data_IF_599555742482
#
_entry.id   IF_599555742482
#
_cell.length_a   1.000
_cell.length_b   1.000
_cell.length_c   1.000
_cell.angle_alpha   90.00
_cell.angle_beta   90.00
_cell.angle_gamma   90.00
#
_symmetry.space_group_name_H-M   'P 1'
#
loop_
_entity.id
_entity.type
_entity.pdbx_description
1 polymer ?
#
# COMPACT_ATOMS: atom_id res chain seq x y z
N UNK A 1 12.52 10.72 -4.65
CA UNK A 1 11.59 9.69 -4.48
C UNK A 1 11.95 8.14 -3.88
N UNK A 2 11.09 7.32 -2.61
CA UNK A 2 11.35 6.11 -2.20
C UNK A 2 10.08 5.36 -2.83
N UNK A 3 10.68 3.79 -3.06
CA UNK A 3 10.09 3.02 -3.39
C UNK A 3 9.93 1.71 -3.44
N UNK A 4 9.65 0.75 -3.31
CA UNK A 4 9.75 -0.58 -3.06
C UNK A 4 9.57 -1.93 -3.90
N UNK A 5 10.10 -2.49 -4.84
CA UNK A 5 10.39 -3.43 -5.80
C UNK A 5 10.47 -5.01 -4.81
N UNK A 6 9.33 -6.27 -4.89
CA UNK A 6 9.51 -7.07 -4.55
C UNK A 6 9.44 -8.28 -5.80
N UNK A 7 9.72 -9.15 -4.81
CA UNK A 7 10.63 -10.50 -5.73
C UNK A 7 10.38 -11.56 -4.76
N UNK A 8 10.06 -12.81 -4.93
CA UNK A 8 9.88 -13.86 -4.81
C UNK A 8 11.09 -14.47 -4.36
N UNK A 9 11.64 -14.93 -2.96
CA UNK A 9 12.99 -15.29 -2.96
C UNK A 9 13.24 -17.03 -2.85
N UNK A 10 13.99 -17.81 -3.11
CA UNK A 10 14.42 -19.31 -2.92
C UNK A 10 15.88 -19.84 -2.08
N UNK A 11 15.75 -19.58 -0.84
CA UNK A 11 16.72 -19.28 0.08
C UNK A 11 16.86 -21.49 0.35
N UNK A 12 15.83 -21.93 -0.26
CA UNK A 12 15.58 -23.63 -0.19
C UNK A 12 16.08 -23.98 -1.09
N UNK A 13 16.81 -23.43 -2.49
CA UNK A 13 17.25 -24.03 -3.74
C UNK A 13 18.91 -23.93 -3.20
N UNK A 14 19.82 -22.69 -2.70
CA UNK A 14 20.94 -23.10 -2.05
C UNK A 14 20.90 -23.62 -0.69
N UNK A 15 20.49 -24.25 0.36
CA UNK A 15 20.42 -24.19 1.30
C UNK A 15 20.45 -23.47 2.21
N UNK A 16 20.50 -22.05 1.71
CA UNK A 16 20.47 -20.74 3.08
C UNK A 16 19.29 -20.96 4.13
N UNK A 17 17.89 -21.44 3.63
CA UNK A 17 17.10 -21.56 4.56
C UNK A 17 17.02 -21.53 6.38
N UNK A 18 17.61 -21.94 6.89
CA UNK A 18 18.50 -22.48 8.04
C UNK A 18 18.99 -21.29 8.53
N UNK A 19 19.86 -20.93 8.09
CA UNK A 19 21.04 -19.70 7.98
C UNK A 19 19.88 -18.79 8.22
N UNK A 20 19.45 -18.26 7.33
CA UNK A 20 18.40 -16.94 6.98
C UNK A 20 17.60 -17.45 8.24
N UNK A 21 16.81 -18.16 8.52
CA UNK A 21 15.54 -18.27 9.74
C UNK A 21 16.55 -18.02 10.96
N UNK A 22 17.78 -18.67 10.95
CA UNK A 22 18.67 -18.36 12.54
C UNK A 22 19.02 -17.10 12.66
N UNK A 23 19.12 -16.33 11.43
CA UNK A 23 19.78 -14.68 11.23
C UNK A 23 18.35 -13.98 11.76
N UNK A 24 17.32 -14.23 11.24
CA UNK A 24 16.14 -13.43 11.48
C UNK A 24 15.98 -13.60 13.20
N UNK A 25 16.09 -14.50 13.65
CA UNK A 25 16.03 -14.86 15.03
C UNK A 25 16.89 -14.22 16.00
N UNK A 26 18.42 -14.48 15.30
CA UNK A 26 19.48 -13.29 15.88
C UNK A 26 18.87 -11.59 16.03
N UNK A 27 18.55 -11.01 15.03
CA UNK A 27 17.82 -10.22 14.92
C UNK A 27 16.78 -9.58 15.68
N UNK A 28 15.60 -10.50 15.80
CA UNK A 28 14.46 -10.76 16.96
C UNK A 28 15.46 -10.62 18.38
N UNK A 29 15.66 -11.46 18.53
CA UNK A 29 16.78 -11.19 20.00
C UNK A 29 17.44 -10.02 20.53
N UNK A 30 18.04 -9.22 19.37
CA UNK A 30 18.35 -8.07 19.32
C UNK A 30 17.54 -6.70 19.24
N UNK A 31 16.15 -7.18 18.76
CA UNK A 31 15.11 -6.25 18.95
C UNK A 31 15.10 -6.09 20.73
N UNK A 32 14.36 -7.55 20.97
CA UNK A 32 13.81 -7.54 22.67
C UNK A 32 14.71 -7.13 23.11
N UNK A 33 16.14 -6.68 22.98
CA UNK A 33 17.45 -6.47 24.05
C UNK A 33 17.40 -5.20 24.09
N UNK A 34 17.46 -4.81 23.01
CA UNK A 34 17.32 -3.23 22.79
C UNK A 34 16.03 -2.50 23.72
N UNK A 35 14.78 -3.45 23.34
CA UNK A 35 13.49 -3.02 23.86
C UNK A 35 13.57 -3.20 25.66
N UNK A 36 14.36 -3.89 26.13
CA UNK A 36 14.96 -4.06 27.74
C UNK A 36 15.75 -2.93 28.14
N UNK A 37 17.24 -2.99 27.45
CA UNK A 37 18.14 -1.89 27.87
C UNK A 37 16.82 -0.60 27.75
N UNK A 38 16.02 -0.34 26.71
CA UNK A 38 15.80 0.78 27.13
C UNK A 38 14.70 1.30 28.35
N UNK A 39 13.88 0.07 28.64
CA UNK A 39 12.93 -0.04 29.69
C UNK A 39 14.08 0.08 30.71
N UNK A 40 15.26 -0.43 30.97
CA UNK A 40 15.78 -0.46 32.24
C UNK A 40 16.50 1.11 32.64
N UNK A 41 16.45 1.76 31.66
CA UNK A 41 17.24 2.97 31.59
C UNK A 41 16.44 4.30 32.06
N UNK A 42 15.41 3.81 31.46
CA UNK A 42 13.91 4.26 31.53
C UNK A 42 13.81 4.58 33.42
N UNK A 43 13.62 3.10 33.63
CA UNK A 43 13.25 3.24 34.97
C UNK A 43 14.45 3.44 36.18
N UNK A 44 15.48 3.54 35.66
CA UNK A 44 16.47 4.14 36.75
C UNK A 44 16.81 5.85 36.31
N UNK A 45 15.87 6.27 35.81
CA UNK A 45 16.21 8.02 35.68
C UNK A 45 16.86 8.14 34.76
N UNK A 46 17.60 7.57 34.15
CA UNK A 46 18.75 7.53 33.21
C UNK A 46 18.05 7.84 32.10
N UNK A 47 18.54 9.14 30.98
CA UNK A 47 18.11 9.38 30.00
C UNK A 47 18.34 8.77 29.23
N UNK A 48 17.08 8.06 28.12
CA UNK A 48 17.15 7.20 27.53
C UNK A 48 18.56 7.76 26.31
N UNK A 49 19.27 6.67 25.95
CA UNK A 49 20.13 7.09 24.70
C UNK A 49 19.46 7.03 23.13
N UNK A 50 19.88 7.69 22.75
CA UNK A 50 19.37 7.37 21.11
C UNK A 50 19.58 6.40 20.80
N UNK A 51 19.13 6.22 19.52
CA UNK A 51 19.26 5.27 18.67
C UNK A 51 20.84 5.17 17.99
N UNK A 52 21.56 6.09 17.82
CA UNK A 52 23.15 5.97 17.63
C UNK A 52 23.66 5.18 18.63
N UNK A 53 23.45 6.07 20.34
CA UNK A 53 24.16 5.62 21.70
C UNK A 53 24.08 4.37 21.66
N UNK A 54 22.68 3.74 21.69
CA UNK A 54 21.95 1.95 21.54
C UNK A 54 22.97 1.31 20.59
N UNK A 55 22.94 1.88 19.24
CA UNK A 55 23.86 1.02 18.38
C UNK A 55 25.40 0.88 18.77
N UNK A 56 26.27 1.60 19.27
CA UNK A 56 27.29 1.60 19.57
C UNK A 56 27.58 0.16 21.31
N UNK A 57 26.10 0.10 21.64
CA UNK A 57 26.33 -1.03 22.31
C UNK A 57 26.36 -2.58 22.19
N UNK A 58 26.20 -2.40 20.60
CA UNK A 58 26.25 -3.54 19.65
C UNK A 58 28.27 -4.56 19.77
N UNK A 59 28.98 -3.55 20.19
CA UNK A 59 30.02 -4.20 20.13
C UNK A 59 30.03 -4.81 21.67
N UNK A 60 29.92 -4.48 22.84
CA UNK A 60 29.50 -4.91 24.21
C UNK A 60 28.64 -6.30 23.76
N UNK A 61 27.39 -6.16 23.19
CA UNK A 61 26.42 -7.21 22.89
C UNK A 61 27.47 -8.71 21.87
N UNK A 62 28.38 -8.23 21.14
CA UNK A 62 28.94 -9.16 20.68
C UNK A 62 29.97 -9.80 20.99
N UNK A 63 30.47 -9.51 22.43
CA UNK A 63 31.61 -9.62 22.91
C UNK A 63 30.59 -10.60 24.40
N UNK A 64 29.50 -10.09 24.75
CA UNK A 64 29.15 -11.18 25.80
C UNK A 64 28.33 -12.11 24.95
N UNK A 65 27.52 -12.11 23.47
CA UNK A 65 26.69 -13.22 22.96
C UNK A 65 27.25 -13.00 21.81
N UNK A 66 27.87 -14.05 21.67
CA UNK A 66 28.67 -14.87 20.20
C UNK A 66 27.77 -14.56 18.75
N UNK A 67 26.60 -14.88 18.94
CA UNK A 67 25.52 -15.10 18.12
C UNK A 67 25.27 -13.80 17.69
N UNK A 68 25.28 -12.19 18.04
CA UNK A 68 25.40 -11.48 17.36
C UNK A 68 26.55 -10.88 16.29
N UNK A 69 27.80 -11.80 16.38
CA UNK A 69 28.48 -11.77 15.53
C UNK A 69 28.42 -12.67 14.26
N UNK A 70 27.81 -13.47 14.36
CA UNK A 70 27.02 -14.04 13.26
C UNK A 70 26.40 -13.47 12.22
N UNK A 71 25.72 -12.17 12.54
CA UNK A 71 24.95 -11.35 11.49
C UNK A 71 25.43 -9.83 10.87
N UNK A 72 25.36 -9.38 9.87
CA UNK A 72 25.92 -8.45 9.34
C UNK A 72 26.17 -7.33 10.55
N UNK A 73 26.93 -6.71 10.66
CA UNK A 73 26.58 -5.49 11.45
C UNK A 73 25.67 -4.45 11.48
N UNK A 74 25.60 -4.36 10.24
CA UNK A 74 25.12 -2.96 9.38
C UNK A 74 23.56 -3.54 10.06
N UNK A 75 23.17 -4.60 9.48
CA UNK A 75 22.03 -5.20 9.51
C UNK A 75 21.59 -5.19 11.04
N UNK A 76 22.18 -5.58 11.71
CA UNK A 76 22.35 -5.64 13.00
C UNK A 76 22.02 -4.01 13.39
N UNK A 77 22.64 -2.96 12.96
CA UNK A 77 22.71 -1.94 13.72
C UNK A 77 20.95 -0.80 13.32
N UNK A 78 20.27 -1.71 12.20
CA UNK A 78 19.15 -1.35 11.38
C UNK A 78 18.01 -1.92 12.32
N UNK A 79 18.18 -3.17 12.88
CA UNK A 79 17.60 -3.58 13.60
C UNK A 79 17.09 -3.01 14.88
N UNK A 80 18.05 -1.86 15.92
CA UNK A 80 18.30 -1.26 16.87
C UNK A 80 17.12 -0.01 16.48
N UNK A 81 17.73 0.18 15.19
CA UNK A 81 17.18 1.87 14.27
C UNK A 81 15.69 1.40 14.47
N UNK A 82 14.92 0.34 13.87
CA UNK A 82 13.85 0.05 13.82
C UNK A 82 12.98 0.22 15.14
N UNK A 83 13.67 -0.53 16.32
CA UNK A 83 13.26 -0.28 17.93
C UNK A 83 12.59 1.35 17.37
N UNK A 84 13.42 2.33 17.85
CA UNK A 84 13.35 3.60 17.60
C UNK A 84 12.29 4.24 17.12
N UNK A 85 12.42 4.00 15.43
CA UNK A 85 11.43 3.95 14.73
C UNK A 85 10.05 3.46 15.31
N UNK A 86 9.98 2.41 15.49
CA UNK A 86 8.86 2.24 15.92
C UNK A 86 8.52 2.86 17.46
N UNK A 87 9.36 3.29 18.27
CA UNK A 87 9.25 4.27 19.01
C UNK A 87 8.37 5.66 19.11
N UNK A 88 8.90 6.30 17.89
CA UNK A 88 8.70 7.49 17.46
C UNK A 88 6.88 7.01 17.00
N UNK A 89 6.74 6.22 15.97
CA UNK A 89 5.74 5.88 15.78
C UNK A 89 4.60 5.93 16.66
N UNK A 90 4.81 5.07 17.75
CA UNK A 90 4.08 4.87 18.42
C UNK A 90 3.75 6.69 19.62
N UNK A 91 4.73 7.33 19.93
CA UNK A 91 4.33 8.48 20.41
C UNK A 91 3.64 9.60 19.22
N UNK A 92 3.86 9.41 18.24
CA UNK A 92 3.06 9.89 17.03
C UNK A 92 1.56 10.13 17.12
N UNK A 93 1.32 8.94 17.12
CA UNK A 93 0.03 7.85 17.56
C UNK A 93 -0.37 8.27 18.79
N UNK A 94 0.02 8.86 20.11
CA UNK A 94 -0.73 9.02 21.02
C UNK A 94 -0.64 10.35 20.90
N UNK A 95 0.21 11.38 20.47
CA UNK A 95 0.00 12.99 20.27
C UNK A 95 -1.33 13.00 19.59
N UNK A 96 -1.70 11.93 18.43
CA UNK A 96 -2.78 12.30 17.84
C UNK A 96 -3.75 11.62 18.08
N UNK A 97 -3.71 11.70 19.59
CA UNK A 97 -4.96 10.78 20.19
C UNK A 97 -5.44 9.87 20.27
N UNK A 98 -4.81 8.65 19.87
CA UNK A 98 -5.06 7.25 20.05
C UNK A 98 -4.30 6.45 20.99
N UNK A 99 -5.55 5.66 22.02
CA UNK A 99 -4.83 5.03 23.25
C UNK A 99 -3.95 3.73 22.57
N UNK A 100 -2.72 4.22 22.77
CA UNK A 100 -1.93 3.46 22.57
C UNK A 100 -1.03 2.84 23.88
N UNK A 101 -0.54 1.48 23.50
CA UNK A 101 -0.08 0.72 24.42
C UNK A 101 1.17 0.75 24.07
N UNK A 102 2.08 -0.21 25.10
CA UNK A 102 3.71 -0.05 24.77
C UNK A 102 4.13 -0.82 23.62
N UNK A 103 5.46 -1.32 23.21
CA UNK A 103 6.00 -1.72 22.37
C UNK A 103 5.97 -3.45 23.51
N UNK A 104 5.54 -3.76 22.45
CA UNK A 104 5.34 -5.68 22.32
C UNK A 104 6.50 -6.15 22.17
N UNK A 105 6.85 -7.51 23.42
CA UNK A 105 7.98 -8.25 22.84
C UNK A 105 7.90 -9.16 21.72
N UNK A 106 8.85 -8.93 20.81
CA UNK A 106 8.33 -10.04 19.50
C UNK A 106 8.53 -11.43 19.72
N UNK A 107 7.97 -11.88 19.47
CA UNK A 107 8.08 -13.78 19.37
C UNK A 107 8.62 -14.31 18.29
N UNK A 108 8.64 -15.31 17.97
CA UNK A 108 9.65 -16.10 16.58
C UNK A 108 8.77 -15.60 15.53
N UNK A 109 7.31 -15.58 15.82
CA UNK A 109 6.22 -15.81 14.70
C UNK A 109 5.55 -14.19 14.21
N UNK A 110 6.24 -13.78 14.75
CA UNK A 110 5.79 -11.99 14.41
C UNK A 110 6.80 -11.27 14.17
N UNK A 111 8.11 -11.79 14.01
CA UNK A 111 9.87 -11.08 13.70
C UNK A 111 9.90 -12.00 12.66
N UNK A 112 9.67 -11.64 11.71
CA UNK A 112 9.92 -12.33 10.13
C UNK A 112 11.21 -11.98 9.35
N UNK A 113 11.55 -11.02 9.50
CA UNK A 113 12.13 -10.26 8.89
C UNK A 113 13.57 -9.63 8.96
N UNK A 114 14.71 -9.57 8.45
CA UNK A 114 15.78 -8.65 8.75
C UNK A 114 16.37 -7.63 7.14
N UNK A 115 16.62 -6.34 7.73
CA UNK A 115 17.33 -5.66 7.05
C UNK A 115 18.67 -5.32 6.44
N UNK A 116 19.02 -5.01 5.58
CA UNK A 116 20.61 -4.99 5.16
C UNK A 116 20.16 -3.67 4.63
N UNK A 117 21.01 -2.70 4.99
CA UNK A 117 21.40 -1.16 4.70
C UNK A 117 22.50 -0.41 4.13
N UNK A 118 22.57 0.08 3.25
CA UNK A 118 24.20 0.67 2.68
C UNK A 118 25.09 -0.50 2.03
N UNK A 119 25.23 -1.99 2.73
CA UNK A 119 25.96 -2.56 2.35
C UNK A 119 25.46 -4.08 2.97
N UNK A 120 26.53 -5.36 2.64
CA UNK A 120 26.04 -6.44 2.66
C UNK A 120 25.24 -7.36 2.31
N UNK A 121 24.70 -6.41 0.90
CA UNK A 121 24.08 -6.74 0.01
C UNK A 121 24.58 -7.02 -1.95
N UNK A 122 23.94 -7.84 -2.37
CA UNK A 122 24.55 -8.04 -3.92
C UNK A 122 23.70 -8.47 -4.84
N UNK A 123 23.16 -7.51 -5.90
CA UNK A 123 22.67 -8.31 -6.92
C UNK A 123 23.34 -9.07 -8.01
N UNK A 124 23.07 -10.19 -8.92
CA UNK A 124 24.01 -10.52 -9.63
C UNK A 124 23.18 -11.03 -10.63
N UNK A 125 23.93 -11.39 -11.71
CA UNK A 125 22.87 -12.52 -12.50
C UNK A 125 21.56 -12.18 -13.06
N UNK A 126 21.29 -10.98 -13.08
CA UNK A 126 20.17 -10.17 -13.46
C UNK A 126 19.79 -10.99 -15.05
N UNK A 127 19.50 -11.48 -15.14
CA UNK A 127 18.89 -12.43 -16.88
C UNK A 127 17.56 -13.10 -16.62
N UNK A 128 16.80 -12.23 -17.69
CA UNK A 128 15.51 -12.80 -17.88
C UNK A 128 14.55 -12.77 -16.59
N UNK A 129 13.68 -14.11 -15.94
CA UNK A 129 12.87 -13.82 -14.76
C UNK A 129 13.84 -13.64 -13.80
N UNK A 130 15.10 -14.19 -13.72
CA UNK A 130 15.74 -14.70 -12.31
C UNK A 130 17.17 -14.15 -12.15
N UNK A 131 17.45 -13.86 -10.96
CA UNK A 131 18.62 -13.00 -10.24
C UNK A 131 19.15 -13.86 -9.15
N UNK A 132 19.90 -13.63 -8.90
CA UNK A 132 20.35 -13.98 -7.63
C UNK A 132 21.09 -12.97 -6.87
N UNK A 133 20.44 -12.84 -5.41
CA UNK A 133 20.93 -12.25 -4.07
C UNK A 133 21.80 -12.44 -3.12
N UNK A 134 22.81 -12.08 -3.22
CA UNK A 134 24.21 -12.40 -2.02
C UNK A 134 23.57 -11.45 -1.21
N UNK A 135 23.35 -12.10 0.25
CA UNK A 135 23.49 -11.23 1.33
C UNK A 135 24.76 -12.02 2.29
N UNK A 136 25.92 -11.18 2.80
CA UNK A 136 26.51 -10.91 3.85
C UNK A 136 26.54 -11.85 4.52
N UNK A 137 27.39 -12.95 5.34
CA UNK A 137 26.66 -13.86 6.70
C UNK A 137 26.00 -15.28 6.02
N UNK A 138 25.05 -14.78 5.04
CA UNK A 138 24.03 -16.16 4.21
C UNK A 138 24.74 -16.42 3.26
N UNK A 139 24.89 -15.75 2.32
CA UNK A 139 25.64 -16.47 0.74
C UNK A 139 24.17 -16.35 -0.14
N UNK A 140 24.55 -16.60 -1.25
CA UNK A 140 23.66 -16.70 -2.20
C UNK A 140 21.83 -17.28 -2.47
N UNK A 141 21.04 -16.32 -3.16
CA UNK A 141 19.33 -16.33 -2.89
C UNK A 141 19.12 -16.16 -3.69
N UNK A 142 18.28 -17.22 -4.72
CA UNK A 142 17.85 -16.96 -6.25
C UNK A 142 16.70 -16.25 -6.11
N UNK A 143 16.13 -15.20 -6.63
CA UNK A 143 14.97 -14.22 -6.89
C UNK A 143 14.27 -14.97 -8.23
N UNK A 144 13.31 -14.49 -8.43
CA UNK A 144 12.22 -14.34 -9.56
C UNK A 144 12.31 -12.84 -9.44
N UNK A 145 12.76 -12.64 -10.99
CA UNK A 145 13.32 -11.45 -11.02
C UNK A 145 12.23 -10.63 -12.20
N UNK A 146 11.13 -10.52 -11.96
CA UNK A 146 9.76 -10.44 -13.06
C UNK A 146 9.74 -8.64 -13.54
N UNK A 147 10.94 -8.29 -13.00
CA UNK A 147 10.78 -6.99 -13.86
C UNK A 147 12.40 -6.16 -13.18
N UNK A 148 12.60 -5.57 -13.96
CA UNK A 148 14.04 -4.88 -13.88
C UNK A 148 13.84 -3.43 -12.69
N UNK A 149 15.08 -3.49 -12.66
CA UNK A 149 15.27 -2.13 -11.29
C UNK A 149 15.88 -1.00 -12.25
N UNK A 150 14.84 0.04 -12.15
CA UNK A 150 15.45 1.03 -13.52
C UNK A 150 16.87 1.46 -13.29
N UNK A 151 17.51 1.74 -14.28
CA UNK A 151 18.86 2.48 -14.19
C UNK A 151 19.34 3.75 -13.27
N UNK A 152 18.42 4.10 -13.20
CA UNK A 152 18.39 6.08 -12.41
C UNK A 152 18.38 5.17 -10.92
N UNK A 153 18.01 4.63 -10.49
CA UNK A 153 17.22 3.82 -9.37
C UNK A 153 18.47 3.21 -8.18
N UNK A 154 18.87 3.76 -6.93
CA UNK A 154 19.30 3.42 -6.22
C UNK A 154 18.99 2.56 -5.20
N UNK A 155 19.41 1.61 -4.98
CA UNK A 155 19.02 0.13 -3.85
C UNK A 155 19.66 0.64 -2.71
N UNK A 156 19.01 0.91 -1.90
CA UNK A 156 19.43 2.16 -0.67
C UNK A 156 19.16 0.79 0.58
N UNK A 157 18.36 -0.29 0.88
CA UNK A 157 18.33 -1.36 1.93
C UNK A 157 17.63 -2.71 0.68
N UNK A 158 17.61 -3.64 1.46
CA UNK A 158 17.49 -4.99 1.39
C UNK A 158 16.40 -5.47 2.41
N UNK A 159 15.37 -6.27 2.16
CA UNK A 159 14.81 -6.26 3.20
C UNK A 159 14.45 -7.90 2.76
N UNK A 160 14.86 -9.19 3.70
CA UNK A 160 14.65 -10.36 3.16
C UNK A 160 13.52 -10.87 4.36
N UNK A 161 12.38 -11.39 3.92
CA UNK A 161 11.08 -11.77 5.23
C UNK A 161 10.72 -13.07 4.53
N UNK A 162 10.55 -14.03 5.69
CA UNK A 162 9.67 -14.89 5.68
C UNK A 162 8.11 -14.77 5.95
N UNK A 163 7.07 -14.75 5.14
CA UNK A 163 5.52 -14.54 5.20
C UNK A 163 5.04 -16.09 6.07
N UNK A 164 3.92 -15.64 6.32
CA UNK A 164 3.54 -16.61 7.48
C UNK A 164 2.83 -17.77 6.30
N UNK A 165 3.09 -17.72 5.43
CA UNK A 165 2.84 -19.31 4.38
C UNK A 165 3.88 -20.29 3.94
N UNK A 166 5.07 -19.77 4.94
CA UNK A 166 6.43 -20.36 5.09
C UNK A 166 7.14 -19.75 3.25
N UNK A 167 6.63 -18.95 2.63
CA UNK A 167 7.64 -18.43 1.09
C UNK A 167 8.57 -17.31 1.80
N UNK A 168 9.41 -17.49 1.05
CA UNK A 168 10.46 -15.79 0.92
C UNK A 168 9.94 -14.85 0.21
N UNK A 169 10.17 -13.54 0.74
CA UNK A 169 10.24 -12.36 -0.47
C UNK A 169 11.30 -11.48 0.20
N UNK A 170 12.01 -10.93 -1.17
CA UNK A 170 12.76 -9.92 -1.29
C UNK A 170 12.22 -8.65 -1.27
N UNK A 171 12.44 -7.42 -0.31
CA UNK A 171 11.85 -6.12 -1.23
C UNK A 171 13.51 -5.14 -1.03
N UNK A 172 13.48 -5.04 -2.24
CA UNK A 172 14.19 -3.45 -2.51
C UNK A 172 13.99 -1.94 -2.68
N UNK A 173 14.78 -1.37 -1.14
CA UNK A 173 14.24 -0.42 -1.39
C UNK A 173 14.62 0.32 -2.25
N UNK A 174 14.01 1.62 -2.90
CA UNK A 174 15.00 2.04 -3.61
C UNK A 174 14.46 3.33 -4.02
N UNK A 175 15.79 4.19 -4.41
CA UNK A 175 15.87 5.70 -4.39
C UNK A 175 16.17 6.60 -5.89
N UNK A 176 15.06 7.23 -5.97
CA UNK A 176 15.22 7.91 -7.82
C UNK A 176 15.29 9.07 -7.55
N UNK A 177 16.24 10.06 -7.69
CA UNK A 177 16.11 11.53 -7.37
C UNK A 177 15.45 12.06 -7.97
N UNK A 178 14.55 13.48 -7.13
CA UNK A 178 13.58 13.98 -8.08
C UNK A 178 13.64 14.81 -9.19
N UNK A 179 15.22 14.81 -9.34
CA UNK A 179 15.17 15.69 -10.84
C UNK A 179 15.80 14.61 -12.12
N UNK A 180 15.61 13.40 -11.43
CA UNK A 180 15.10 12.21 -12.59
C UNK A 180 13.52 11.53 -12.98
N UNK A 181 12.92 12.18 -12.27
CA UNK A 181 11.34 11.90 -12.26
C UNK A 181 10.91 13.11 -13.81
N UNK A 182 9.48 12.29 -14.21
CA UNK A 182 9.29 12.57 -15.34
C UNK A 182 8.35 14.14 -14.74
N UNK A 183 8.87 15.43 -15.64
CA UNK A 183 8.06 16.36 -15.30
C UNK A 183 6.61 16.34 -15.49
N UNK A 184 6.17 16.92 -14.59
CA UNK A 184 4.49 17.25 -14.71
C UNK A 184 4.09 18.62 -15.12
N UNK A 185 2.51 18.05 -16.26
CA UNK A 185 2.69 19.04 -17.09
C UNK A 185 2.07 20.27 -15.92
N UNK A 186 2.89 21.65 -16.30
CA UNK A 186 1.93 23.51 -15.73
C UNK A 186 0.78 22.93 -15.82
N UNK A 187 -0.01 22.94 -14.85
CA UNK A 187 -1.63 23.62 -14.48
C UNK A 187 -1.87 24.29 -15.95
N UNK A 188 -1.66 25.48 -16.31
CA UNK A 188 -1.54 26.63 -17.19
C UNK A 188 -1.99 25.89 -18.46
N UNK A 189 -1.60 24.71 -18.85
CA UNK A 189 -1.34 24.07 -20.17
C UNK A 189 -1.98 22.95 -20.10
N UNK A 190 -2.86 21.83 -19.43
CA UNK A 190 -3.40 20.97 -19.20
C UNK A 190 -4.91 21.61 -19.85
N UNK A 191 -5.60 20.47 -20.32
CA UNK A 191 -6.40 20.47 -21.02
C UNK A 191 -7.81 20.10 -19.63
N UNK A 192 -8.99 20.22 -19.71
CA UNK A 192 -10.06 19.62 -18.95
C UNK A 192 -10.04 17.97 -19.68
N UNK A 193 -10.11 17.68 -20.68
CA UNK A 193 -10.30 16.56 -21.46
C UNK A 193 -9.60 15.29 -20.84
N UNK A 194 -8.10 16.17 -20.41
CA UNK A 194 -7.22 15.07 -20.11
C UNK A 194 -6.79 15.54 -18.78
N UNK A 195 -7.85 15.56 -17.78
CA UNK A 195 -8.26 15.18 -16.40
C UNK A 195 -9.09 14.86 -15.88
N UNK A 196 -8.92 14.00 -15.21
CA UNK A 196 -10.47 13.02 -14.47
C UNK A 196 -10.50 13.24 -13.11
N UNK A 197 -11.90 13.19 -13.16
CA UNK A 197 -12.37 13.61 -11.25
C UNK A 197 -13.02 11.66 -10.93
N UNK A 198 -12.15 10.88 -9.95
CA UNK A 198 -13.04 9.74 -9.54
C UNK A 198 -13.62 9.57 -7.83
N UNK A 199 -14.84 9.10 -8.17
CA UNK A 199 -15.41 8.95 -6.68
C UNK A 199 -15.24 7.35 -6.31
N UNK A 200 -14.87 6.77 -5.37
CA UNK A 200 -14.76 5.72 -4.64
C UNK A 200 -16.15 5.39 -4.06
N UNK A 201 -16.38 4.27 -4.96
CA UNK A 201 -17.64 4.38 -4.43
C UNK A 201 -17.74 2.63 -3.89
N UNK A 202 -19.08 2.23 -2.98
CA UNK A 202 -19.45 1.27 -3.06
C UNK A 202 -20.04 -0.05 -3.19
N UNK A 203 -20.58 0.44 -4.58
CA UNK A 203 -21.24 -0.03 -6.03
C UNK A 203 -20.40 -0.63 -7.19
N UNK A 204 -19.68 0.68 -7.40
CA UNK A 204 -18.43 0.12 -8.09
C UNK A 204 -17.48 0.68 -7.41
N UNK A 205 -16.14 0.07 -7.76
CA UNK A 205 -14.99 0.37 -7.39
C UNK A 205 -14.58 1.87 -7.35
N UNK A 206 -14.68 2.11 -8.54
CA UNK A 206 -14.25 3.78 -9.32
C UNK A 206 -15.37 4.29 -9.88
N UNK A 207 -16.08 5.29 -10.07
CA UNK A 207 -16.70 6.18 -11.60
C UNK A 207 -16.17 7.11 -11.64
N UNK A 208 -15.66 7.40 -12.87
CA UNK A 208 -15.09 8.33 -13.58
C UNK A 208 -16.09 9.72 -13.78
N UNK A 209 -15.51 11.02 -13.96
CA UNK A 209 -16.28 12.10 -14.60
C UNK A 209 -16.23 12.32 -16.13
N UNK A 210 -15.56 11.03 -16.61
CA UNK A 210 -15.85 10.32 -18.25
C UNK A 210 -17.26 9.64 -18.25
N UNK A 211 -17.55 9.44 -17.17
CA UNK A 211 -19.09 8.29 -17.53
C UNK A 211 -18.36 7.14 -17.52
N UNK A 212 -17.11 6.33 -17.30
CA UNK A 212 -16.52 5.63 -16.95
C UNK A 212 -16.82 4.80 -15.73
N UNK A 213 -17.29 3.78 -15.21
CA UNK A 213 -17.42 2.83 -13.95
C UNK A 213 -16.58 1.31 -13.94
N UNK A 214 -15.88 1.33 -13.24
CA UNK A 214 -14.80 -0.19 -13.05
C UNK A 214 -15.49 -0.68 -12.02
N UNK A 215 -15.84 -2.07 -11.90
CA UNK A 215 -16.77 -2.58 -10.63
C UNK A 215 -15.69 -3.18 -9.95
N UNK A 216 -16.37 -3.71 -8.61
CA UNK A 216 -15.17 -4.60 -8.22
C UNK A 216 -15.49 -5.52 -8.58
N UNK A 217 -13.78 -5.87 -8.04
CA UNK A 217 -13.66 -7.92 -8.25
C UNK A 217 -14.05 -8.78 -7.37
N UNK A 218 -14.71 -9.08 -8.03
CA UNK A 218 -15.50 -10.70 -7.68
C UNK A 218 -14.23 -11.37 -6.90
N UNK A 219 -14.77 -11.97 -5.73
CA UNK A 219 -14.15 -12.74 -4.57
C UNK A 219 -14.39 -13.88 -3.50
N UNK A 220 -15.59 -13.98 -4.07
CA UNK A 220 -16.98 -14.75 -3.47
C UNK A 220 -16.71 -16.42 -3.13
N UNK A 221 -15.76 -16.25 -4.33
CA UNK A 221 -14.96 -18.02 -4.10
C UNK A 221 -14.22 -18.07 -3.24
N UNK A 222 -13.09 -17.38 -3.39
CA UNK A 222 -12.33 -16.59 -2.36
C UNK A 222 -12.94 -16.83 -1.05
N UNK A 223 -13.81 -16.12 -0.62
CA UNK A 223 -14.15 -15.98 0.43
C UNK A 223 -15.29 -17.49 1.11
N UNK A 224 -15.69 -18.03 0.42
CA UNK A 224 -16.42 -19.06 0.71
C UNK A 224 -14.86 -20.46 1.14
N UNK A 225 -14.22 -20.34 0.50
CA UNK A 225 -12.79 -20.95 0.69
C UNK A 225 -12.44 -20.74 1.68
N UNK A 226 -12.50 -19.26 2.19
CA UNK A 226 -11.67 -18.86 3.79
C UNK A 226 -12.41 -19.49 4.76
N UNK A 227 -13.74 -19.30 4.57
CA UNK A 227 -14.70 -19.69 5.59
C UNK A 227 -14.27 -21.09 5.83
N UNK A 228 -14.39 -22.15 5.04
CA UNK A 228 -14.30 -23.48 5.32
C UNK A 228 -12.85 -23.55 5.89
N UNK A 229 -11.80 -23.12 5.06
CA UNK A 229 -10.73 -23.82 5.59
C UNK A 229 -10.56 -22.72 7.57
N UNK A 230 -11.36 -21.40 7.66
CA UNK A 230 -11.13 -20.92 8.87
C UNK A 230 -12.33 -22.02 9.79
N UNK A 231 -13.32 -22.54 9.49
CA UNK A 231 -13.96 -23.16 9.78
C UNK A 231 -13.21 -24.74 10.49
N UNK A 232 -12.41 -25.78 9.44
CA UNK A 232 -11.53 -26.40 9.85
C UNK A 232 -10.16 -26.56 10.79
N UNK A 233 -9.78 -24.98 10.75
CA UNK A 233 -8.95 -24.04 11.58
C UNK A 233 -10.03 -24.18 13.29
N UNK A 234 -10.48 -23.90 13.69
CA UNK A 234 -11.67 -24.07 14.88
C UNK A 234 -11.37 -25.27 15.28
N UNK A 235 -11.76 -26.20 14.42
CA UNK A 235 -12.18 -27.44 15.34
C UNK A 235 -10.58 -28.40 15.36
N UNK A 236 -9.31 -27.96 15.41
CA UNK A 236 -8.13 -28.16 15.87
C UNK A 236 -7.70 -27.42 16.52
N UNK A 237 -7.01 -28.80 17.66
CA UNK A 237 -6.43 -28.08 18.60
C UNK A 237 -4.89 -26.81 18.60
N UNK A 238 -5.47 -25.96 19.45
CA UNK A 238 -4.65 -24.94 18.60
C UNK A 238 -3.28 -25.46 19.23
N UNK A 239 -2.16 -25.02 18.22
CA UNK A 239 -0.84 -25.51 18.51
C UNK A 239 -0.29 -26.78 18.28
N UNK A 240 -0.98 -27.93 17.76
CA UNK A 240 -0.95 -29.32 17.47
C UNK A 240 -0.26 -28.61 16.11
N UNK A 241 0.30 -29.66 15.66
CA UNK A 241 1.37 -30.13 13.77
C UNK A 241 0.11 -29.72 12.98
N UNK A 242 -1.21 -30.49 12.64
CA UNK A 242 -2.37 -30.31 12.29
C UNK A 242 -3.22 -29.28 12.35
N UNK A 243 -3.09 -28.31 13.14
CA UNK A 243 -3.65 -26.94 13.59
C UNK A 243 -2.68 -26.03 12.54
N UNK A 244 -1.30 -26.26 12.71
CA UNK A 244 -0.37 -25.07 11.86
C UNK A 244 -0.75 -25.93 10.68
N UNK A 245 -0.41 -26.46 10.03
CA UNK A 245 -0.86 -27.04 8.83
C UNK A 245 -1.59 -26.29 8.12
N UNK A 246 -3.11 -26.76 9.24
CA UNK A 246 -4.06 -25.83 8.66
C UNK A 246 -4.40 -23.80 8.60
N UNK A 247 -3.26 -23.54 9.22
CA UNK A 247 -2.91 -22.26 9.49
C UNK A 247 -2.58 -21.58 8.58
N UNK A 248 -1.51 -22.36 8.24
CA UNK A 248 -1.03 -22.15 6.71
C UNK A 248 -1.67 -22.27 5.23
N UNK A 249 -3.06 -23.40 5.44
CA UNK A 249 -3.89 -23.33 4.57
C UNK A 249 -4.93 -21.48 4.45
N UNK A 250 -5.29 -21.64 5.67
CA UNK A 250 -5.93 -19.77 5.88
C UNK A 250 -5.24 -18.60 5.56
N UNK A 251 -3.66 -18.81 5.85
CA UNK A 251 -3.00 -18.05 5.51
C UNK A 251 -2.88 -17.58 3.82
N UNK A 252 -2.72 -18.98 2.96
CA UNK A 252 -2.51 -18.98 1.76
C UNK A 252 -3.71 -18.62 1.13
N UNK A 253 -4.75 -18.52 1.91
CA UNK A 253 -6.17 -18.17 0.89
C UNK A 253 -6.19 -16.59 1.08
N UNK A 254 -6.01 -16.22 2.55
CA UNK A 254 -5.82 -14.87 2.54
C UNK A 254 -4.76 -13.97 1.45
N UNK A 255 -3.90 -14.74 1.53
CA UNK A 255 -2.61 -14.20 0.59
C UNK A 255 -3.04 -13.95 -0.61
N UNK A 256 -3.94 -14.89 -1.40
CA UNK A 256 -4.13 -15.06 -2.66
C UNK A 256 -5.34 -13.51 -3.08
N UNK A 257 -6.40 -13.59 -1.97
CA UNK A 257 -7.39 -12.73 -1.83
C UNK A 257 -6.42 -11.48 -1.90
N UNK A 258 -5.71 -11.21 -0.83
CA UNK A 258 -4.61 -9.68 -1.13
C UNK A 258 -3.84 -9.67 -2.35
N UNK A 259 -3.41 -10.71 -3.08
CA UNK A 259 -2.84 -10.51 -3.81
C UNK A 259 -3.40 -9.99 -5.33
N UNK A 260 -4.67 -10.79 -5.83
CA UNK A 260 -5.80 -10.72 -6.25
C UNK A 260 -6.17 -9.10 -6.28
N UNK A 261 -6.61 -7.99 -5.15
CA UNK A 261 -6.56 -7.10 -4.93
C UNK A 261 -5.75 -6.04 -5.27
N UNK A 262 -4.52 -6.49 -4.32
CA UNK A 262 -3.20 -5.82 -5.27
C UNK A 262 -2.62 -5.43 -6.38
N UNK A 263 -2.99 -6.78 -7.29
CA UNK A 263 -3.26 -6.76 -8.84
C UNK A 263 -3.94 -6.11 -9.31
N UNK A 264 -5.21 -5.52 -9.39
CA UNK A 264 -6.31 -5.02 -9.48
C UNK A 264 -6.16 -3.56 -9.36
N UNK A 265 -5.62 -3.21 -8.06
CA UNK A 265 -5.04 -1.99 -7.69
C UNK A 265 -4.12 -1.48 -8.54
N UNK A 266 -3.08 -1.81 -8.68
CA UNK A 266 -1.83 -1.78 -9.49
C UNK A 266 -2.49 -1.69 -11.23
N UNK A 267 -3.03 -2.15 -11.73
CA UNK A 267 -3.86 -1.98 -12.68
C UNK A 267 -4.33 -1.28 -13.15
N UNK A 268 -5.53 -0.72 -12.56
CA UNK A 268 -6.00 0.29 -12.50
C UNK A 268 -5.50 1.36 -12.47
N UNK A 269 -4.49 1.73 -11.48
CA UNK A 269 -3.87 3.20 -10.77
C UNK A 269 -2.81 3.38 -12.03
N UNK A 270 -2.25 1.90 -12.59
CA UNK A 270 -1.43 2.41 -13.82
C UNK A 270 -2.32 3.00 -15.43
N UNK A 271 -3.22 2.40 -15.07
CA UNK A 271 -4.37 2.70 -16.57
C UNK A 271 -4.57 4.07 -16.65
N UNK A 272 -4.84 4.83 -15.28
CA UNK A 272 -5.58 5.91 -14.79
C UNK A 272 -4.02 7.62 -15.10
N UNK A 273 -2.94 6.59 -14.49
CA UNK A 273 -1.52 7.42 -14.69
C UNK A 273 -1.10 7.83 -15.92
N UNK A 274 -1.59 6.67 -16.88
CA UNK A 274 -0.89 7.06 -18.43
C UNK A 274 -2.13 7.49 -19.39
N UNK A 275 -3.40 7.64 -18.79
CA UNK A 275 -4.41 8.04 -19.74
C UNK A 275 -4.14 9.62 -19.30
N UNK A 276 -4.38 10.26 -18.16
CA UNK A 276 -4.47 11.51 -18.05
C UNK A 276 -3.13 12.22 -17.32
N UNK A 277 -3.50 13.42 -17.25
CA UNK A 277 -2.33 14.50 -16.84
C UNK A 277 -2.83 14.42 -15.75
N UNK A 278 -3.88 14.85 -15.33
CA UNK A 278 -4.24 14.95 -13.60
C UNK A 278 -4.95 14.12 -13.72
N UNK A 279 -5.26 13.17 -12.51
CA UNK A 279 -6.66 12.31 -11.58
C UNK A 279 -6.74 13.03 -10.27
N UNK A 280 -7.95 13.07 -10.10
CA UNK A 280 -8.44 14.06 -8.79
C UNK A 280 -9.62 13.09 -7.75
N UNK A 281 -9.13 12.66 -6.53
CA UNK A 281 -10.06 11.96 -6.11
C UNK A 281 -10.35 12.14 -4.48
N UNK A 282 -11.33 12.09 -4.06
CA UNK A 282 -12.26 12.49 -2.64
C UNK A 282 -10.98 12.44 -1.82
N UNK A 283 -10.25 12.98 -0.41
CA UNK A 283 -9.76 12.87 0.48
C UNK A 283 -10.81 11.96 1.85
N UNK A 284 -10.52 10.79 1.76
CA UNK A 284 -11.63 10.02 2.30
C UNK A 284 -10.84 10.02 3.48
N UNK A 285 -11.78 10.14 4.71
CA UNK A 285 -10.78 10.07 6.36
C UNK A 285 -11.51 8.70 6.81
N UNK A 286 -10.91 7.75 6.03
CA UNK A 286 -11.14 6.07 6.22
C UNK A 286 -10.64 5.96 7.51
N UNK A 287 -10.42 6.23 8.61
CA UNK A 287 -9.93 6.51 9.84
C UNK A 287 -11.47 6.05 10.90
N UNK A 288 -11.83 7.73 10.35
CA UNK A 288 -13.30 7.79 11.06
C UNK A 288 -14.46 6.88 10.18
N UNK A 289 -14.33 6.38 9.06
CA UNK A 289 -14.97 5.32 8.39
C UNK A 289 -14.92 3.66 9.48
N UNK A 290 -14.01 3.19 10.03
CA UNK A 290 -13.11 2.59 10.76
C UNK A 290 -13.99 2.06 11.79
N UNK A 291 -14.29 3.61 12.71
CA UNK A 291 -15.21 3.16 13.73
C UNK A 291 -16.72 2.73 13.33
N UNK A 292 -17.32 3.17 12.38
CA UNK A 292 -18.76 2.79 12.25
C UNK A 292 -18.88 1.15 12.28
N UNK A 293 -19.72 0.42 12.65
CA UNK A 293 -20.45 -0.95 12.69
C UNK A 293 -20.56 -1.50 11.70
N UNK A 294 -19.45 -2.01 10.60
CA UNK A 294 -19.78 -2.92 9.59
C UNK A 294 -18.53 -3.34 9.11
N UNK A 295 -18.14 -4.70 9.65
CA UNK A 295 -17.33 -5.80 9.30
C UNK A 295 -16.81 -5.56 7.72
N UNK A 296 -17.72 -5.36 6.39
CA UNK A 296 -18.01 -4.98 5.21
C UNK A 296 -17.23 -4.02 4.65
N UNK A 297 -17.81 -3.01 5.12
CA UNK A 297 -17.00 -1.48 5.36
C UNK A 297 -15.55 -1.27 5.42
N UNK A 298 -14.89 -1.72 6.72
CA UNK A 298 -13.98 -1.71 7.03
C UNK A 298 -12.53 -2.47 5.97
N UNK A 299 -13.34 -3.46 4.98
CA UNK A 299 -12.70 -4.29 3.97
C UNK A 299 -12.15 -3.28 2.93
N UNK A 300 -12.99 -2.68 2.42
CA UNK A 300 -13.44 -1.84 1.83
C UNK A 300 -12.62 -0.45 1.46
N UNK A 301 -12.75 0.41 2.88
CA UNK A 301 -11.77 1.45 3.41
C UNK A 301 -10.62 0.97 3.11
N UNK A 302 -9.97 -0.25 3.96
CA UNK A 302 -8.60 -0.47 3.55
C UNK A 302 -8.22 -0.96 1.93
N UNK A 303 -8.92 -0.77 1.51
CA UNK A 303 -8.87 -1.45 -0.08
C UNK A 303 -8.13 0.16 -0.74
N UNK A 304 -9.09 1.04 -0.60
CA UNK A 304 -9.07 2.61 -1.34
C UNK A 304 -8.12 3.19 -0.85
N UNK A 305 -7.51 3.08 0.59
CA UNK A 305 -6.25 3.90 1.24
C UNK A 305 -4.74 3.63 0.28
N UNK A 306 -4.78 2.01 0.11
CA UNK A 306 -4.02 1.19 -0.85
C UNK A 306 -4.17 1.81 -2.10
N UNK A 307 -5.15 2.26 -2.74
CA UNK A 307 -5.33 2.32 -4.21
C UNK A 307 -5.02 3.73 -4.27
N UNK A 308 -5.02 4.69 -3.16
CA UNK A 308 -4.73 6.04 -3.81
C UNK A 308 -3.37 6.34 -3.35
N UNK A 309 -2.54 5.43 -2.37
CA UNK A 309 -1.47 5.63 -2.19
C UNK A 309 -0.46 5.21 -3.62
N UNK A 310 -1.23 4.16 -4.41
CA UNK A 310 -0.30 3.41 -5.54
C UNK A 310 -0.86 4.69 -6.63
N UNK A 311 -2.01 5.64 -6.52
CA UNK A 311 -2.31 6.63 -7.57
C UNK A 311 -1.18 7.74 -7.04
N UNK A 312 -0.81 8.10 -5.95
CA UNK A 312 -0.09 8.98 -5.72
C UNK A 312 1.63 8.80 -6.17
N UNK A 313 2.33 7.50 -5.45
CA UNK A 313 3.86 7.22 -6.24
C UNK A 313 3.56 6.89 -7.82
N UNK A 314 2.56 6.60 -8.30
CA UNK A 314 2.54 6.17 -9.74
C UNK A 314 2.71 7.71 -10.64
N UNK A 315 1.87 8.71 -9.84
CA UNK A 315 1.57 9.63 -10.39
C UNK A 315 2.95 10.45 -10.43
N UNK A 316 3.91 10.29 -10.00
CA UNK A 316 5.20 10.89 -9.85
C UNK A 316 6.17 10.16 -10.21
N UNK A 317 6.00 8.48 -10.79
CA UNK A 317 6.90 8.37 -11.60
C UNK A 317 6.27 8.26 -13.08
N UNK A 318 4.99 8.73 -13.17
CA UNK A 318 4.47 8.93 -14.55
C UNK A 318 4.42 10.53 -15.29
N UNK A 319 5.07 11.37 -14.21
CA UNK A 319 4.55 12.36 -14.44
C UNK A 319 2.95 13.06 -14.37
N UNK A 320 1.94 12.15 -13.68
CA UNK A 320 0.64 12.52 -13.44
C UNK A 320 0.33 12.94 -11.87
N UNK A 321 -0.40 14.10 -12.07
CA UNK A 321 -0.86 15.59 -10.91
C UNK A 321 -2.11 13.76 -10.17
N UNK A 322 -1.58 13.74 -8.86
CA UNK A 322 -2.34 13.43 -8.19
C UNK A 322 -3.15 14.21 -7.27
N UNK A 323 -4.48 14.63 -7.08
CA UNK A 323 -4.78 15.71 -6.09
C UNK A 323 -5.78 14.85 -5.25
N UNK A 324 -5.79 15.05 -3.93
CA UNK A 324 -7.44 14.61 -3.07
C UNK A 324 -8.35 16.06 -2.64
N UNK A 325 -8.84 15.93 -3.15
CA UNK A 325 -10.59 17.05 -2.32
C UNK A 325 -11.06 16.65 -1.15
N UNK A 326 -11.32 17.97 -1.43
CA UNK A 326 -12.62 17.82 0.24
C UNK A 326 -13.72 16.85 0.04
N UNK A 327 -14.07 15.76 0.29
CA UNK A 327 -14.98 14.44 0.28
C UNK A 327 -16.64 15.54 0.90
N UNK A 328 -17.03 16.47 1.32
CA UNK A 328 -17.46 17.56 2.36
C UNK A 328 -18.62 17.56 1.12
N UNK A 329 -19.59 16.62 0.62
CA UNK A 329 -20.76 17.20 0.36
C UNK A 329 -20.83 16.65 -1.71
N UNK A 330 -19.96 16.36 -1.65
CA UNK A 330 -19.63 16.20 -3.19
C UNK A 330 -20.78 15.02 -3.85
N UNK A 331 -21.61 14.03 -2.93
CA UNK A 331 -22.79 13.38 -3.51
C UNK A 331 -23.98 14.14 -3.41
N UNK A 332 -24.19 15.42 -2.65
CA UNK A 332 -25.33 16.16 -2.32
C UNK A 332 -25.21 17.30 -3.49
N UNK A 333 -24.37 18.07 -3.80
CA UNK A 333 -24.28 19.25 -4.33
C UNK A 333 -24.55 18.59 -6.00
N UNK A 334 -24.95 19.52 -6.67
CA UNK A 334 -25.61 18.93 -7.98
C UNK A 334 -24.17 20.52 -8.96
N UNK A 335 -23.71 18.96 -9.88
CA UNK A 335 -22.47 19.20 -10.85
C UNK A 335 -22.93 20.38 -11.43
N UNK A 336 -24.03 20.55 -11.73
CA UNK A 336 -24.19 22.03 -12.84
C UNK A 336 -24.69 23.20 -12.28
N UNK A 337 -25.22 23.49 -11.16
CA UNK A 337 -25.48 24.66 -10.42
C UNK A 337 -25.26 24.55 -8.81
N UNK A 338 -24.94 23.94 -8.62
CA UNK A 338 -24.18 23.15 -7.15
C UNK A 338 -25.18 23.51 -6.13
N UNK A 339 -26.52 23.74 -6.35
CA UNK A 339 -27.88 23.36 -5.09
C UNK A 339 -27.43 22.28 -4.50
N UNK A 340 -27.56 22.13 -2.80
CA UNK A 340 -26.97 21.02 -2.14
C UNK A 340 -28.74 20.57 -2.39
N UNK A 341 -28.56 18.78 -2.57
CA UNK A 341 -29.68 17.87 -2.64
C UNK A 341 -29.78 17.06 -1.55
N UNK A 342 -30.30 17.24 -0.61
CA UNK A 342 -30.21 16.18 0.81
C UNK A 342 -31.10 14.84 0.47
N UNK A 343 -30.26 13.59 0.42
CA UNK A 343 -30.52 12.44 -0.55
C UNK A 343 -30.53 11.77 0.87
N UNK A 344 -30.82 10.63 1.15
CA UNK A 344 -30.78 9.07 1.92
C UNK A 344 -29.55 8.56 0.75
N UNK A 345 -28.55 7.99 1.63
CA UNK A 345 -27.56 6.75 0.86
C UNK A 345 -28.33 5.59 0.04
N UNK A 346 -29.30 5.48 -0.01
CA UNK A 346 -30.10 4.20 -1.01
C UNK A 346 -30.62 4.82 -2.32
N UNK A 347 -30.63 6.16 -2.22
CA UNK A 347 -31.02 7.01 -3.44
C UNK A 347 -29.74 7.30 -4.53
N UNK A 348 -29.94 6.34 -5.55
CA UNK A 348 -28.45 6.46 -6.23
C UNK A 348 -28.82 7.30 -7.56
N UNK A 349 -29.88 8.01 -7.89
CA UNK A 349 -30.43 8.83 -8.47
C UNK A 349 -30.14 10.59 -8.08
N UNK A 350 -29.35 11.65 -9.25
CA UNK A 350 -29.03 12.80 -8.61
C UNK A 350 -30.17 13.90 -9.47
N UNK A 351 -31.23 14.11 -9.05
CA UNK A 351 -31.81 14.90 -9.49
C UNK A 351 -32.18 16.53 -8.88
N UNK A 352 -31.50 17.42 -9.42
CA UNK A 352 -32.07 18.93 -9.24
C UNK A 352 -33.31 19.23 -8.97
N UNK A 353 -33.49 19.87 -8.15
CA UNK A 353 -34.69 20.46 -7.82
C UNK A 353 -34.54 21.81 -8.67
N UNK A 354 -33.57 22.48 -8.72
CA UNK A 354 -33.47 23.89 -9.22
C UNK A 354 -32.52 23.95 -10.56
N UNK A 355 -32.14 23.31 -11.40
CA UNK A 355 -31.71 22.82 -12.86
C UNK A 355 -32.29 21.75 -13.38
N UNK A 356 -33.00 20.74 -13.07
CA UNK A 356 -33.45 19.72 -13.73
C UNK A 356 -32.26 18.82 -14.08
N UNK A 357 -30.73 19.03 -13.82
CA UNK A 357 -30.29 17.99 -13.72
C UNK A 357 -30.41 16.39 -13.21
N UNK A 358 -30.17 15.68 -14.36
CA UNK A 358 -30.30 14.18 -13.78
C UNK A 358 -29.05 13.43 -13.92
N UNK A 359 -28.31 12.49 -13.00
CA UNK A 359 -27.73 11.86 -13.02
C UNK A 359 -27.44 10.52 -12.30
N UNK A 360 -26.44 9.42 -12.58
CA UNK A 360 -26.19 8.53 -11.25
C UNK A 360 -25.60 9.68 -10.63
N UNK A 361 -25.67 8.97 -9.44
CA UNK A 361 -25.17 9.77 -7.86
C UNK A 361 -23.66 10.36 -8.11
N UNK A 362 -22.82 8.77 -8.15
CA UNK A 362 -21.35 8.49 -8.51
C UNK A 362 -20.54 9.16 -9.02
N UNK A 363 -22.07 8.99 -10.57
CA UNK A 363 -21.32 10.35 -11.64
C UNK A 363 -21.47 11.55 -11.20
N UNK A 364 -22.34 12.06 -10.60
CA UNK A 364 -22.30 13.24 -10.04
C UNK A 364 -21.59 13.52 -9.32
N UNK A 365 -21.20 12.64 -8.28
CA UNK A 365 -20.12 12.83 -6.90
C UNK A 365 -18.90 13.03 -7.90
N UNK A 366 -18.30 12.25 -9.16
CA UNK A 366 -16.90 12.35 -9.82
C UNK A 366 -16.94 13.58 -10.59
N UNK A 367 -17.70 14.54 -11.30
CA UNK A 367 -17.84 15.75 -11.85
C UNK A 367 -17.50 16.81 -10.56
N UNK A 368 -18.51 16.87 -9.48
CA UNK A 368 -18.01 17.48 -8.40
C UNK A 368 -16.54 17.58 -7.84
N UNK A 369 -16.07 16.57 -7.95
CA UNK A 369 -14.40 16.58 -7.63
C UNK A 369 -13.41 16.99 -8.58
N UNK A 370 -14.30 16.43 -10.26
CA UNK A 370 -13.29 17.23 -11.36
C UNK A 370 -13.48 18.87 -11.47
N UNK A 371 -14.40 19.21 -11.01
CA UNK A 371 -15.27 20.61 -10.92
C UNK A 371 -14.02 21.37 -9.39
N UNK A 372 -14.22 20.50 -8.80
CA UNK A 372 -13.74 21.20 -7.16
C UNK A 372 -12.17 21.30 -7.91
N UNK A 373 -11.37 20.44 -8.15
CA UNK A 373 -10.08 20.18 -8.24
C UNK A 373 -9.40 21.12 -9.16
N UNK A 374 -10.19 21.28 -10.81
CA UNK A 374 -10.16 22.18 -11.79
C UNK A 374 -9.90 24.26 -10.89
N UNK A 375 -10.77 24.64 -10.18
CA UNK A 375 -10.99 25.68 -9.55
C UNK A 375 -9.42 25.64 -8.47
N UNK A 376 -8.75 24.80 -7.27
CA UNK A 376 -7.93 24.99 -6.98
C UNK A 376 -6.66 24.66 -7.71
N UNK A 377 -6.66 24.14 -8.85
CA UNK A 377 -5.53 24.31 -9.84
C UNK A 377 -5.84 25.55 -10.75
N UNK A 378 -6.36 26.08 -10.45
CA UNK A 378 -6.91 27.80 -11.09
C UNK A 378 -7.16 27.10 -12.81
N UNK A 379 -7.89 26.46 -13.50
CA UNK A 379 -8.35 26.02 -14.47
C UNK A 379 -9.45 26.35 -14.58
N UNK A 380 -10.15 26.64 -13.68
CA UNK A 380 -11.22 26.58 -13.80
C UNK A 380 -12.02 28.51 -14.21
N UNK A 381 -11.79 29.10 -14.58
CA UNK A 381 -12.16 30.09 -14.93
C UNK A 381 -12.06 30.11 -16.46
N UNK A 382 -12.63 29.37 -17.37
CA UNK A 382 -13.13 29.43 -18.40
C UNK A 382 -14.12 29.35 -18.12
N UNK A 383 -15.20 30.16 -19.24
CA UNK A 383 -17.15 30.33 -18.38
C UNK A 383 -17.44 29.12 -19.36
N UNK A 384 -17.08 28.14 -19.76
CA UNK A 384 -17.90 26.73 -19.83
C UNK A 384 -18.19 26.11 -18.97
N UNK A 385 -19.51 26.21 -18.67
CA UNK A 385 -19.85 26.10 -17.30
C UNK A 385 -19.54 24.00 -17.33
N UNK A 386 -19.46 23.22 -16.27
CA UNK A 386 -19.25 21.73 -16.35
C UNK A 386 -20.65 21.23 -17.39
N UNK A 387 -21.35 22.13 -17.48
CA UNK A 387 -22.81 21.73 -18.51
C UNK A 387 -22.41 21.19 -19.64
N UNK A 388 -21.60 21.71 -20.52
CA UNK A 388 -20.88 21.22 -21.92
C UNK A 388 -20.15 20.31 -21.93
N UNK A 389 -19.61 19.70 -21.17
CA UNK A 389 -19.01 18.09 -20.73
C UNK A 389 -20.19 17.68 -20.20
N UNK A 390 -20.87 17.72 -19.72
CA UNK A 390 -22.26 16.71 -19.43
C UNK A 390 -23.04 16.02 -20.15
N UNK A 391 -23.47 17.22 -21.10
CA UNK A 391 -24.44 16.90 -21.97
C UNK A 391 -23.93 16.20 -23.20
N UNK A 392 -22.46 15.54 -22.85
CA UNK A 392 -21.89 14.70 -24.36
C UNK A 392 -21.94 12.98 -24.16
N UNK A 393 -22.49 12.75 -22.61
CA UNK A 393 -22.39 11.17 -22.20
C UNK A 393 -24.13 11.01 -22.21
N UNK A 394 -24.07 10.25 -23.45
CA UNK A 394 -25.62 10.10 -23.38
C UNK A 394 -25.60 8.63 -22.64
N UNK A 395 -26.68 8.82 -21.49
CA UNK A 395 -26.93 7.71 -20.35
C UNK A 395 -27.47 6.34 -21.01
N UNK A 396 -27.20 6.21 -22.22
CA UNK A 396 -27.82 4.82 -22.72
C UNK A 396 -26.59 3.94 -23.35
N UNK A 397 -25.31 4.42 -23.02
CA UNK A 397 -23.91 3.63 -23.04
C UNK A 397 -23.02 3.77 -22.31
N UNK A 398 -23.49 3.46 -20.82
CA UNK A 398 -22.91 2.79 -19.89
C UNK A 398 -22.71 1.31 -20.19
N UNK A 399 -21.54 1.34 -20.04
CA UNK A 399 -21.35 0.22 -20.19
C UNK A 399 -20.58 -0.35 -19.20
N UNK A 400 -20.64 -0.84 -17.61
CA UNK A 400 -19.78 -0.93 -16.73
C UNK A 400 -18.67 -1.93 -16.97
N UNK A 401 -17.28 -1.22 -16.81
CA UNK A 401 -16.20 -2.19 -17.32
C UNK A 401 -16.00 -3.01 -16.21
N UNK A 402 -16.08 -4.24 -16.67
CA UNK A 402 -15.93 -5.72 -15.45
C UNK A 402 -14.40 -5.27 -15.30
N UNK A 403 -14.08 -5.55 -13.86
CA UNK A 403 -12.86 -5.59 -12.97
C UNK A 403 -12.03 -6.44 -14.18
N UNK A 404 -12.06 -7.70 -14.18
CA UNK A 404 -11.91 -8.51 -15.24
C UNK A 404 -10.95 -7.55 -16.95
N UNK A 405 -12.10 -6.80 -17.56
CA UNK A 405 -11.55 -6.39 -18.40
C UNK A 405 -10.40 -5.32 -17.92
N UNK A 406 -10.47 -4.86 -16.80
CA UNK A 406 -8.71 -3.50 -16.45
C UNK A 406 -7.88 -4.87 -16.56
N UNK A 407 -7.91 -6.07 -16.16
CA UNK A 407 -6.94 -7.01 -15.78
C UNK A 407 -6.28 -7.23 -17.09
N UNK A 408 -7.16 -7.45 -18.60
CA UNK A 408 -6.38 -7.73 -19.41
C UNK A 408 -5.96 -6.53 -20.42
N UNK A 409 -6.45 -5.64 -20.09
CA UNK A 409 -6.00 -4.12 -20.69
C UNK A 409 -4.74 -3.51 -20.16
N UNK A 410 -4.37 -4.00 -18.82
CA UNK A 410 -3.31 -4.02 -18.51
C UNK A 410 -1.88 -4.65 -18.49
N UNK A 411 -2.13 -6.10 -19.74
CA UNK A 411 -1.34 -6.63 -20.08
C UNK A 411 -0.60 -6.48 -21.29
N UNK A 412 -1.77 -5.80 -22.50
CA UNK A 412 -1.13 -4.93 -23.40
C UNK A 412 -0.30 -3.82 -23.83
N UNK A 413 1.15 -3.77 -22.97
CA UNK A 413 1.94 -2.61 -22.98
C UNK A 413 2.57 -2.60 -21.90
N UNK A 414 3.90 -3.89 -22.11
CA UNK A 414 5.28 -3.81 -21.62
C UNK A 414 6.33 -3.76 -22.65
#
# INVERSE_FOLDING_TARGET
MWYDYRFRAYPDRTGATAKAERHINIHRQAYNHTRYEYQELDTNNHKVGSAYQHQNRLTEWKDEWSMFSEVHSKALQKTVEQFYNNLSNLSEKKENGHKVGWLKWKSPREYQSMTYSQSGFELKNTSGQTATLWLSTIGDIPIQYHRDIPDNAVIKEVTLKKETTGEWYVTFGLEIEDTELPEKPEANIMNAEDCVGIDLGIQNYVYTSDGDSVDWLDLSDEYERLRREQQSLSRKKRGSNNWERQRKKVAKVKRRMKRKVEDFQHKLSTWLVKKYDAVFVENLNVSGMLQSNGNARNKQDAAWRGFIKMLEYKGDLYGTHIVQVNPRGTTKECAECGVETDKPLWVREHSCPSCGFEADRDLNASYNVLSRSLRELGLGQTESTPAETATAVDPSHRESVPASRVIETGSLGA
#
